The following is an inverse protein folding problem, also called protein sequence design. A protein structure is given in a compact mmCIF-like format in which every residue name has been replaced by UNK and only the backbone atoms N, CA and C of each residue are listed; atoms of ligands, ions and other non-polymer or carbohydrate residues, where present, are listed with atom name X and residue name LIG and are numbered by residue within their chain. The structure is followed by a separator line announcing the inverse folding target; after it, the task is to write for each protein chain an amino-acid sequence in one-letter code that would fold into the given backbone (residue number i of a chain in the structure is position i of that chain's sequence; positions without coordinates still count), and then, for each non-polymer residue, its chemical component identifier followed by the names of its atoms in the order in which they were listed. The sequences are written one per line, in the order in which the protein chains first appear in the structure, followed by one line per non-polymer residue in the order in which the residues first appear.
data_IF_246062362511
#
_entry.id   IF_246062362511
#
_cell.length_a   1.000
_cell.length_b   1.000
_cell.length_c   1.000
_cell.angle_alpha   90.00
_cell.angle_beta   90.00
_cell.angle_gamma   90.00
#
_symmetry.space_group_name_H-M   'P 1'
#
loop_
_entity.id
_entity.type
_entity.pdbx_description
1 polymer ?
#
# COMPACT_ATOMS: atom_id res chain seq x y z
N UNK A 1 1.80 -5.05 1.17
CA UNK A 1 2.70 -3.91 1.77
C UNK A 1 2.02 -2.68 2.78
N UNK A 2 2.03 -2.95 3.73
CA UNK A 2 1.32 -1.73 4.74
C UNK A 2 1.57 -0.45 4.50
N UNK A 3 0.35 0.41 4.62
CA UNK A 3 0.79 2.35 4.15
C UNK A 3 0.00 2.91 4.93
N UNK A 4 0.61 4.04 5.45
CA UNK A 4 0.10 5.34 6.14
C UNK A 4 1.02 6.28 5.58
N UNK A 5 0.12 7.44 4.58
CA UNK A 5 0.63 8.56 4.62
C UNK A 5 1.68 8.21 3.49
N UNK A 6 1.83 7.20 2.65
CA UNK A 6 3.08 7.00 1.74
C UNK A 6 3.19 7.75 0.27
N UNK A 7 2.16 8.41 0.11
CA UNK A 7 2.08 8.78 -1.54
C UNK A 7 3.43 9.17 -1.65
N UNK A 8 4.12 10.16 -1.04
CA UNK A 8 5.64 10.29 -1.84
C UNK A 8 6.56 9.38 -2.05
N UNK A 9 6.68 8.24 -1.63
CA UNK A 9 7.50 7.52 -1.87
C UNK A 9 7.15 6.10 -2.19
N UNK A 10 5.22 5.91 -2.86
CA UNK A 10 4.87 4.58 -3.49
C UNK A 10 5.67 4.05 -4.51
N UNK A 11 5.65 5.27 -5.62
CA UNK A 11 6.02 5.48 -6.93
C UNK A 11 7.29 4.68 -6.88
N UNK A 12 8.48 5.19 -6.20
CA UNK A 12 9.70 4.53 -6.15
C UNK A 12 9.78 3.38 -5.38
N UNK A 13 8.87 3.01 -4.53
CA UNK A 13 9.13 1.76 -3.88
C UNK A 13 8.53 0.64 -5.01
N UNK A 14 7.63 1.03 -5.73
CA UNK A 14 7.23 0.12 -6.48
C UNK A 14 7.87 -0.37 -7.49
N UNK A 15 8.80 0.86 -8.22
CA UNK A 15 10.00 0.76 -8.92
C UNK A 15 11.28 -0.06 -8.74
N UNK A 16 11.63 -0.19 -7.04
CA UNK A 16 12.54 -1.18 -6.75
C UNK A 16 12.53 -2.18 -6.55
N UNK A 17 10.72 -2.75 -6.72
CA UNK A 17 10.61 -4.36 -6.97
C UNK A 17 11.07 -5.24 -7.92
N UNK A 18 11.90 -6.20 -7.17
CA UNK A 18 12.08 -7.21 -8.51
C UNK A 18 10.80 -8.18 -9.36
N UNK A 19 9.89 -7.47 -9.92
CA UNK A 19 8.76 -7.88 -10.19
C UNK A 19 8.48 -9.20 -10.83
N UNK A 20 10.02 -9.79 -11.60
CA UNK A 20 10.29 -11.32 -12.09
C UNK A 20 10.23 -12.37 -10.66
N UNK A 21 10.18 -11.78 -9.43
CA UNK A 21 10.25 -12.46 -8.09
C UNK A 21 9.24 -12.06 -7.59
N UNK A 22 8.82 -11.67 -7.88
CA UNK A 22 6.75 -11.52 -7.38
C UNK A 22 5.97 -11.30 -8.28
N UNK A 23 4.92 -12.14 -7.21
CA UNK A 23 3.82 -12.99 -8.41
C UNK A 23 2.70 -11.82 -8.34
N UNK A 24 2.51 -11.01 -7.07
CA UNK A 24 1.47 -10.13 -6.56
C UNK A 24 1.92 -9.25 -6.03
N UNK A 25 1.50 -7.76 -5.82
CA UNK A 25 1.66 -6.86 -4.64
C UNK A 25 0.33 -6.30 -4.19
N UNK A 26 0.34 -6.27 -3.11
CA UNK A 26 -0.88 -6.32 -2.18
C UNK A 26 -0.93 -4.41 -1.48
N UNK A 27 -1.30 -4.13 -1.17
CA UNK A 27 -1.28 -2.34 -0.09
C UNK A 27 -2.11 -2.75 0.09
N UNK A 28 -2.08 -2.54 1.41
CA UNK A 28 -3.06 -1.81 2.43
C UNK A 28 -3.16 -0.55 3.39
N UNK A 29 -3.93 0.24 2.82
CA UNK A 29 -3.71 1.66 3.06
C UNK A 29 -4.58 1.57 4.65
N UNK A 30 -3.83 2.19 5.40
CA UNK A 30 -4.28 2.30 7.09
C UNK A 30 -5.21 3.81 7.33
N UNK A 31 -6.19 3.88 6.65
CA UNK A 31 -7.08 5.59 6.74
C UNK A 31 -5.67 6.79 6.27
N UNK A 32 -4.86 6.40 5.21
CA UNK A 32 -4.07 7.50 5.13
C UNK A 32 -5.03 9.29 4.89
N UNK A 33 -4.71 10.24 5.00
CA UNK A 33 -5.09 11.98 5.04
C UNK A 33 -4.55 11.97 3.46
N UNK A 34 -3.76 11.46 3.40
CA UNK A 34 -3.26 11.22 1.55
C UNK A 34 -3.72 10.52 0.75
N UNK A 35 -2.72 11.11 -0.83
CA UNK A 35 -3.64 10.65 -1.53
C UNK A 35 -2.93 8.74 -1.85
N UNK A 36 -2.23 8.08 -0.71
CA UNK A 36 -1.57 7.30 -0.74
C UNK A 36 -2.75 5.83 -1.35
N UNK A 37 -3.90 5.88 -1.36
CA UNK A 37 -4.69 4.61 -1.90
C UNK A 37 -5.03 4.87 -2.90
N UNK A 38 -5.39 6.90 -3.22
CA UNK A 38 -5.40 6.56 -4.99
C UNK A 38 -4.67 6.32 -5.85
N UNK A 39 -3.23 6.71 -5.52
CA UNK A 39 -2.07 6.41 -6.32
C UNK A 39 -1.89 5.07 -6.47
N UNK A 40 -1.96 4.22 -5.14
CA UNK A 40 -1.80 2.80 -5.36
C UNK A 40 -2.72 2.25 -6.23
N UNK A 41 -4.25 2.74 -6.34
CA UNK A 41 -4.84 1.94 -7.30
C UNK A 41 -4.41 2.50 -9.04
N UNK A 42 -3.89 3.83 -9.14
CA UNK A 42 -3.89 4.60 -10.52
C UNK A 42 -2.02 3.40 -10.76
N UNK A 43 -1.58 2.88 -9.89
CA UNK A 43 -0.35 2.40 -10.62
C UNK A 43 -0.22 0.73 -10.47
N UNK A 44 -1.92 0.43 -10.55
CA UNK A 44 -2.10 -0.87 -10.71
C UNK A 44 -1.86 -1.97 -9.91
N UNK A 45 -1.62 -1.64 -8.60
CA UNK A 45 -1.54 -1.91 -7.37
C UNK A 45 -3.21 -2.59 -6.50
N UNK A 46 -2.87 -3.66 -5.84
CA UNK A 46 -4.16 -4.60 -5.29
C UNK A 46 -4.47 -3.52 -4.10
N UNK A 47 -5.15 -2.67 -4.06
CA UNK A 47 -5.90 -1.92 -3.04
C UNK A 47 -6.78 -2.22 -1.69
N UNK A 48 -5.94 -2.45 -0.72
CA UNK A 48 -7.15 -2.63 0.45
C UNK A 48 -7.07 -1.65 1.09
N UNK A 49 -8.17 -0.85 1.60
CA UNK A 49 -8.36 0.69 2.26
C UNK A 49 -8.92 0.47 3.70
N UNK A 50 -8.57 0.48 5.15
CA UNK A 50 -9.16 0.52 6.75
C UNK A 50 -10.05 1.60 6.34
N UNK A 51 -11.30 1.81 7.17
CA UNK A 51 -11.88 3.32 7.30
C UNK A 51 -11.52 4.29 8.11
N UNK A 52 -10.39 3.32 9.28
CA UNK A 52 -10.24 4.24 10.28
C UNK A 52 -8.22 3.64 10.02
N UNK A 53 -7.39 4.76 11.17
CA UNK A 53 -6.34 4.09 11.45
C UNK A 53 -6.37 3.27 12.27
N UNK A 54 -6.14 1.78 12.32
CA UNK A 54 -5.59 0.72 13.13
C UNK A 54 -4.56 0.35 13.81
N UNK A 55 -3.72 1.50 13.65
CA UNK A 55 -2.15 1.37 13.60
C UNK A 55 -1.19 -0.07 12.49
N UNK A 56 0.09 -0.22 12.72
CA UNK A 56 1.31 -0.63 11.82
C UNK A 56 0.81 -2.38 11.88
N UNK A 57 0.39 -2.34 12.75
CA UNK A 57 0.03 -4.04 13.69
C UNK A 57 -1.36 -4.67 13.59
N UNK A 58 -1.89 -4.03 13.00
CA UNK A 58 -3.41 -4.32 12.21
C UNK A 58 -3.08 -4.37 10.98
N UNK A 59 -2.60 -3.35 10.39
CA UNK A 59 -2.71 -2.93 8.68
C UNK A 59 -1.60 -4.05 8.73
N UNK A 60 -0.71 -4.62 8.76
CA UNK A 60 0.13 -5.88 8.24
C UNK A 60 -0.64 -7.12 8.51
N UNK A 61 -1.59 -7.28 9.22
CA UNK A 61 -2.46 -8.51 9.70
C UNK A 61 -3.46 -8.65 8.86
N UNK A 62 -3.96 -7.63 7.41
CA UNK A 62 -4.80 -7.43 6.64
C UNK A 62 -4.07 -7.82 5.30
N UNK A 63 -2.38 -7.70 5.48
CA UNK A 63 -2.13 -7.85 4.09
C UNK A 63 -1.37 -9.54 4.07
N UNK A 64 -1.56 -10.29 5.06
CA UNK A 64 -1.49 -11.90 5.32
C UNK A 64 -2.67 -12.41 4.89
#
# INVERSE_FOLDING_TARGET
MPAYNAARTLARTLAEIPLDLVSDIILVDDASADDTAALARRLGIHTIQHTHNQGYGANQKTCY
#
